data_IF_671461624496
#
_entry.id   IF_671461624496
#
_cell.length_a   1.000
_cell.length_b   1.000
_cell.length_c   1.000
_cell.angle_alpha   90.00
_cell.angle_beta   90.00
_cell.angle_gamma   90.00
#
_symmetry.space_group_name_H-M   'P 1'
#
loop_
_entity.id
_entity.type
_entity.pdbx_description
1 polymer ?
#
# COMPACT_ATOMS: atom_id res chain seq x y z
N UNK A 1 -0.04 -23.26 16.34
CA UNK A 1 1.01 -21.99 16.48
C UNK A 1 0.30 -20.51 16.34
N UNK A 2 -0.16 -19.64 16.57
CA UNK A 2 -0.66 -18.37 16.44
C UNK A 2 0.66 -17.59 15.86
N UNK A 3 0.89 -16.95 14.91
CA UNK A 3 1.07 -15.66 14.39
C UNK A 3 0.45 -14.47 14.85
N UNK A 4 1.45 -13.72 15.28
CA UNK A 4 1.46 -12.41 15.87
C UNK A 4 0.12 -11.63 14.85
N UNK A 5 -1.05 -11.31 15.61
CA UNK A 5 -1.57 -10.18 15.34
C UNK A 5 -1.61 -9.28 15.55
N UNK A 6 -1.18 -8.13 14.64
CA UNK A 6 -1.18 -6.70 15.10
C UNK A 6 -2.41 -6.45 15.17
N UNK A 7 -2.98 -6.45 15.97
CA UNK A 7 -4.79 -5.28 16.67
C UNK A 7 -4.45 -4.21 16.73
N UNK A 8 -4.97 -2.83 15.86
CA UNK A 8 -5.41 -2.20 16.76
C UNK A 8 -6.55 -2.19 17.78
N UNK A 9 -6.15 -2.29 18.99
CA UNK A 9 -7.27 -2.47 19.94
C UNK A 9 -7.68 -0.62 20.29
N UNK A 10 -9.07 -0.64 19.49
CA UNK A 10 -9.93 0.70 20.19
C UNK A 10 -10.22 0.46 21.64
N UNK A 11 -9.31 1.43 22.08
CA UNK A 11 -9.75 1.87 23.89
C UNK A 11 -10.72 1.60 24.17
N UNK A 12 -11.90 0.65 24.23
CA UNK A 12 -12.79 0.82 25.10
C UNK A 12 -13.42 1.45 26.76
N UNK A 13 -13.14 2.65 26.79
CA UNK A 13 -13.03 3.41 28.25
C UNK A 13 -14.53 2.99 29.23
N UNK A 14 -14.20 2.13 30.06
CA UNK A 14 -15.65 2.02 30.99
C UNK A 14 -15.99 3.07 31.97
N UNK A 15 -17.16 3.64 31.09
CA UNK A 15 -17.59 4.40 31.94
C UNK A 15 -18.44 4.05 32.77
N UNK A 16 -18.39 4.20 34.21
CA UNK A 16 -19.09 4.07 35.57
C UNK A 16 -20.31 4.80 35.43
N UNK A 17 -21.76 4.24 35.50
CA UNK A 17 -23.03 5.25 35.53
C UNK A 17 -22.78 5.04 37.07
N UNK A 18 -22.62 6.27 37.43
CA UNK A 18 -23.43 6.28 38.90
C UNK A 18 -24.66 7.25 38.61
N UNK A 19 -25.92 6.13 39.28
CA UNK A 19 -26.94 6.63 39.23
C UNK A 19 -27.34 7.75 40.23
N UNK A 20 -27.60 9.25 39.59
CA UNK A 20 -28.34 10.09 40.32
C UNK A 20 -30.01 10.98 39.62
N UNK A 21 -30.85 10.42 40.21
CA UNK A 21 -31.82 10.49 39.99
C UNK A 21 -31.87 11.87 40.23
N UNK A 22 -32.89 12.87 39.03
CA UNK A 22 -33.04 14.20 39.15
C UNK A 22 -34.55 14.57 38.95
N UNK A 23 -35.29 14.53 39.36
CA UNK A 23 -36.76 15.20 39.56
C UNK A 23 -37.14 15.63 38.11
N UNK A 24 -38.12 15.42 37.47
CA UNK A 24 -39.63 15.58 35.94
C UNK A 24 -39.57 17.10 36.26
N UNK A 25 -39.12 18.04 35.90
CA UNK A 25 -40.06 19.30 35.51
C UNK A 25 -40.58 18.83 33.74
N UNK A 26 -41.70 19.08 33.95
CA UNK A 26 -42.67 19.39 33.39
C UNK A 26 -42.14 20.50 32.22
N UNK A 27 -42.09 20.52 31.10
CA UNK A 27 -41.81 21.72 29.97
C UNK A 27 -42.60 21.32 28.74
N UNK A 28 -43.49 22.40 28.56
CA UNK A 28 -44.27 21.84 27.28
C UNK A 28 -43.99 22.37 26.21
N UNK A 29 -44.62 20.89 25.61
CA UNK A 29 -44.04 20.63 23.74
C UNK A 29 -44.39 22.05 23.03
N UNK A 30 -43.63 22.83 22.39
CA UNK A 30 -43.99 23.58 21.49
C UNK A 30 -43.98 22.84 20.02
N UNK A 31 -44.90 22.93 18.87
CA UNK A 31 -45.11 22.23 17.72
C UNK A 31 -44.54 22.84 16.66
N UNK A 32 -43.04 23.51 16.78
CA UNK A 32 -42.90 23.76 15.43
C UNK A 32 -41.40 24.11 14.96
N UNK A 33 -40.91 22.77 14.77
CA UNK A 33 -39.92 22.73 13.55
C UNK A 33 -39.52 21.45 13.54
N UNK A 34 -39.74 20.58 12.22
CA UNK A 34 -38.66 19.47 12.21
C UNK A 34 -37.44 19.47 12.26
N UNK A 35 -37.05 19.13 13.19
CA UNK A 35 -35.32 18.91 13.01
C UNK A 35 -35.24 18.38 12.21
N UNK A 36 -34.41 18.04 10.58
CA UNK A 36 -34.07 17.56 10.12
C UNK A 36 -33.02 16.48 10.35
N UNK A 37 -33.30 14.57 10.84
CA UNK A 37 -32.04 14.02 11.00
C UNK A 37 -31.29 14.27 10.35
N UNK A 38 -30.36 14.99 9.91
CA UNK A 38 -29.22 14.95 9.49
C UNK A 38 -28.94 13.16 9.89
N UNK A 39 -29.19 12.57 8.86
CA UNK A 39 -28.68 10.54 8.59
C UNK A 39 -26.94 10.81 8.63
N UNK A 40 -26.76 10.49 10.21
CA UNK A 40 -25.41 9.76 10.30
C UNK A 40 -25.18 9.25 9.01
N UNK A 41 -24.54 8.94 7.58
CA UNK A 41 -23.85 7.84 7.06
C UNK A 41 -23.46 6.88 7.08
N UNK A 42 -24.26 6.01 7.05
CA UNK A 42 -23.99 4.90 7.79
C UNK A 42 -22.67 4.45 7.24
N UNK A 43 -21.69 4.39 8.09
CA UNK A 43 -20.04 4.02 8.27
C UNK A 43 -20.38 2.61 7.42
N UNK A 44 -19.12 2.32 6.41
CA UNK A 44 -18.81 1.30 5.99
C UNK A 44 -17.66 0.73 6.34
N UNK A 45 -17.54 -0.85 6.94
CA UNK A 45 -16.06 -0.69 7.63
C UNK A 45 -15.53 -1.88 5.57
N UNK A 46 -14.52 -1.45 5.74
CA UNK A 46 -13.42 -2.11 4.47
C UNK A 46 -12.50 -2.38 5.15
N UNK A 47 -12.06 -3.67 5.14
CA UNK A 47 -10.40 -3.87 5.26
C UNK A 47 -9.41 -3.95 4.31
N UNK A 48 -8.22 -2.84 4.41
CA UNK A 48 -6.90 -3.27 3.64
C UNK A 48 -5.88 -3.50 3.83
N UNK A 49 -5.77 -4.59 3.25
CA UNK A 49 -4.08 -5.38 3.75
C UNK A 49 -3.41 -5.02 2.78
N UNK A 50 -1.97 -4.55 3.33
CA UNK A 50 -0.64 -3.89 2.61
C UNK A 50 0.21 -4.88 3.46
N UNK A 51 1.32 -4.90 1.90
CA UNK A 51 2.68 -5.07 1.97
C UNK A 51 3.55 -4.23 1.41
N UNK A 52 4.67 -4.54 1.27
CA UNK A 52 6.08 -3.84 0.54
C UNK A 52 7.22 -4.78 0.38
N UNK A 53 7.83 -3.93 -0.51
CA UNK A 53 9.32 -4.92 -0.66
C UNK A 53 9.12 -6.33 -0.71
N UNK A 54 8.14 -6.68 -1.44
CA UNK A 54 8.27 -8.51 -1.69
C UNK A 54 9.52 -8.59 -2.00
N UNK A 55 10.32 -8.42 -3.40
CA UNK A 55 11.61 -8.74 -3.82
C UNK A 55 11.66 -10.41 -4.85
N UNK A 56 10.63 -10.66 -4.78
CA UNK A 56 10.53 -11.91 -5.77
C UNK A 56 11.15 -13.24 -4.35
N UNK A 57 10.69 -13.41 -3.06
CA UNK A 57 11.11 -13.69 -1.88
C UNK A 57 9.75 -14.79 -2.16
N UNK A 58 10.10 -15.92 -2.76
CA UNK A 58 9.01 -17.21 -2.91
C UNK A 58 8.98 -18.00 -1.79
N UNK A 59 10.65 -18.19 -1.63
CA UNK A 59 10.57 -19.39 -0.07
C UNK A 59 10.76 -18.38 1.18
N UNK A 60 10.12 -19.12 2.25
CA UNK A 60 10.70 -18.02 3.57
C UNK A 60 11.55 -18.01 4.06
N UNK A 61 12.15 -16.54 4.56
CA UNK A 61 13.04 -15.92 5.09
C UNK A 61 13.76 -16.93 6.01
N UNK A 62 15.01 -16.97 5.65
CA UNK A 62 15.66 -17.72 7.00
C UNK A 62 15.60 -17.08 8.44
N UNK A 63 15.35 -17.94 9.16
CA UNK A 63 14.67 -17.79 10.63
C UNK A 63 16.37 -17.14 11.76
N UNK A 64 17.46 -17.40 11.05
CA UNK A 64 18.90 -17.27 11.63
C UNK A 64 18.74 -15.56 10.94
N UNK A 65 18.30 -15.37 9.81
CA UNK A 65 18.45 -13.90 9.79
C UNK A 65 17.93 -12.86 10.86
N UNK A 66 18.73 -12.20 11.63
CA UNK A 66 18.47 -11.44 12.87
C UNK A 66 17.03 -9.84 11.96
N UNK A 67 15.91 -10.17 12.47
CA UNK A 67 15.02 -9.29 12.46
C UNK A 67 14.74 -8.22 13.67
N UNK A 68 14.88 -7.16 14.26
CA UNK A 68 14.68 -5.82 14.93
C UNK A 68 13.54 -6.25 15.50
N UNK A 69 12.28 -6.51 15.11
CA UNK A 69 11.05 -6.58 15.42
C UNK A 69 9.92 -7.60 14.89
N UNK A 70 11.01 -8.85 15.28
CA UNK A 70 10.76 -9.92 15.50
C UNK A 70 11.66 -10.67 15.85
N UNK A 71 11.79 -10.78 17.41
CA UNK A 71 13.25 -11.96 17.82
C UNK A 71 12.62 -13.25 18.10
N UNK A 72 11.50 -13.61 17.52
CA UNK A 72 10.58 -15.56 17.94
C UNK A 72 11.73 -16.15 16.88
N UNK A 73 12.43 -16.16 15.89
CA UNK A 73 12.87 -16.44 14.99
C UNK A 73 12.59 -17.50 14.30
N UNK A 74 11.47 -17.34 13.88
CA UNK A 74 10.41 -18.29 13.13
C UNK A 74 10.32 -18.15 11.87
N UNK A 75 10.21 -19.18 10.85
CA UNK A 75 10.08 -19.01 9.97
C UNK A 75 9.14 -17.97 9.31
N UNK A 76 9.04 -16.75 8.46
CA UNK A 76 8.35 -15.84 8.14
C UNK A 76 8.63 -15.24 6.53
N UNK A 77 7.64 -15.03 5.88
CA UNK A 77 7.50 -14.11 4.57
C UNK A 77 7.49 -15.45 3.83
N UNK A 78 7.72 -15.06 2.49
CA UNK A 78 7.78 -15.44 1.16
C UNK A 78 6.35 -16.05 1.12
N UNK A 79 5.98 -16.66 -0.22
CA UNK A 79 4.50 -16.42 -0.73
C UNK A 79 3.53 -17.88 0.07
N UNK A 80 4.55 -18.49 0.86
CA UNK A 80 3.88 -19.62 1.73
C UNK A 80 2.89 -18.68 2.79
N UNK A 81 4.02 -18.11 3.85
CA UNK A 81 3.03 -17.15 4.79
C UNK A 81 2.24 -16.23 4.74
N UNK A 82 2.87 -15.27 3.78
CA UNK A 82 2.22 -14.15 3.11
C UNK A 82 0.64 -14.79 1.99
N UNK A 83 0.58 -15.70 1.47
CA UNK A 83 -0.64 -15.96 1.37
C UNK A 83 -1.48 -16.54 2.24
N UNK A 84 -1.26 -17.66 3.09
CA UNK A 84 -2.09 -18.18 4.27
C UNK A 84 -2.24 -16.83 5.24
N UNK A 85 -1.68 -15.97 5.17
CA UNK A 85 -1.79 -14.39 6.65
C UNK A 85 -3.02 -13.72 5.52
N UNK A 86 -3.20 -13.39 4.25
CA UNK A 86 -3.98 -12.58 3.67
C UNK A 86 -5.19 -13.48 3.13
N UNK A 87 -4.92 -14.47 3.29
CA UNK A 87 -5.96 -15.40 3.03
C UNK A 87 -6.89 -15.55 4.49
N UNK A 88 -6.51 -15.77 5.60
CA UNK A 88 -7.06 -16.07 6.53
C UNK A 88 -7.67 -14.53 7.38
N UNK A 89 -7.10 -13.09 6.68
CA UNK A 89 -7.86 -11.58 6.93
C UNK A 89 -8.71 -11.39 6.37
N UNK A 90 -8.86 -12.02 4.73
CA UNK A 90 -9.69 -11.54 4.38
C UNK A 90 -10.66 -12.65 4.76
N UNK A 91 -10.77 -13.76 4.76
CA UNK A 91 -11.83 -15.19 5.40
C UNK A 91 -12.53 -13.89 6.59
N UNK A 92 -12.12 -13.37 7.72
CA UNK A 92 -12.61 -12.84 8.63
C UNK A 92 -13.69 -11.60 8.47
N UNK A 93 -13.77 -11.38 7.43
CA UNK A 93 -14.74 -9.99 6.76
C UNK A 93 -14.98 -10.74 5.37
N UNK A 94 -14.97 -11.27 4.85
CA UNK A 94 -15.19 -11.90 3.56
C UNK A 94 -14.59 -11.02 2.35
N UNK A 95 -14.38 -11.89 1.31
CA UNK A 95 -13.07 -11.42 0.00
C UNK A 95 -14.01 -9.72 -0.20
N UNK A 96 -15.47 -9.95 -0.73
CA UNK A 96 -15.84 -8.86 -1.15
C UNK A 96 -15.86 -7.99 -0.52
N UNK A 97 -15.19 -7.91 0.60
CA UNK A 97 -14.90 -6.67 1.86
C UNK A 97 -13.35 -6.15 2.34
N UNK A 98 -13.07 -6.74 1.60
CA UNK A 98 -11.27 -6.53 1.39
C UNK A 98 -10.53 -5.77 0.13
N UNK A 99 -9.65 -5.25 0.31
CA UNK A 99 -8.35 -5.16 -0.31
C UNK A 99 -6.90 -5.74 -0.59
N UNK A 100 -6.29 -6.14 -1.26
CA UNK A 100 -4.99 -6.32 -0.75
C UNK A 100 -4.39 -5.75 -2.24
N UNK A 101 -3.18 -4.67 -1.47
CA UNK A 101 -2.06 -3.51 -2.13
C UNK A 101 -1.00 -3.74 -1.13
N UNK A 102 -0.12 -2.88 -2.36
CA UNK A 102 1.53 -3.34 -2.50
C UNK A 102 2.13 -1.51 -2.49
N UNK A 103 3.02 -1.61 -1.85
CA UNK A 103 3.82 -0.51 -1.82
C UNK A 103 5.03 -0.69 -3.05
N UNK A 104 5.01 -0.83 -3.69
CA UNK A 104 6.34 -1.50 -4.62
C UNK A 104 7.34 -2.62 -4.34
N UNK A 105 8.49 -2.66 -5.43
CA UNK A 105 9.75 -3.23 -5.06
C UNK A 105 8.60 -4.58 -4.58
N UNK A 106 8.12 -5.36 -5.59
CA UNK A 106 7.13 -6.76 -5.94
C UNK A 106 8.46 -7.61 -6.47
N UNK A 107 9.28 -7.28 -7.30
CA UNK A 107 10.10 -7.81 -8.40
C UNK A 107 11.93 -6.94 -8.19
N UNK A 108 12.35 -7.60 -8.66
CA UNK A 108 13.89 -7.25 -8.62
C UNK A 108 14.66 -7.15 -6.98
N UNK A 109 15.81 -6.90 -7.49
CA UNK A 109 16.71 -8.00 -6.17
C UNK A 109 16.25 -9.06 -5.90
N UNK A 110 15.78 -10.14 -6.22
CA UNK A 110 15.18 -11.19 -6.40
C UNK A 110 16.08 -12.26 -5.88
N UNK A 111 15.91 -13.16 -5.22
CA UNK A 111 16.56 -14.75 -5.11
C UNK A 111 16.26 -15.57 -6.15
N UNK A 112 16.63 -15.97 -6.71
CA UNK A 112 17.40 -17.05 -7.74
C UNK A 112 16.12 -17.85 -8.16
N UNK A 113 15.31 -18.15 -7.19
CA UNK A 113 13.99 -18.97 -7.92
C UNK A 113 13.20 -17.87 -8.79
N UNK A 114 12.94 -16.71 -8.51
CA UNK A 114 12.69 -15.80 -9.21
C UNK A 114 12.79 -14.83 -10.04
N UNK A 115 14.29 -14.58 -9.92
CA UNK A 115 15.30 -13.50 -10.89
C UNK A 115 15.74 -14.30 -12.34
N UNK A 116 15.86 -15.74 -11.78
CA UNK A 116 16.20 -16.47 -12.98
C UNK A 116 15.16 -16.14 -14.50
N UNK A 117 13.78 -16.18 -13.53
CA UNK A 117 12.46 -16.21 -14.65
C UNK A 117 12.57 -14.53 -14.95
N UNK A 118 13.23 -13.82 -14.79
CA UNK A 118 13.06 -12.56 -14.87
C UNK A 118 11.70 -11.71 -14.31
N UNK A 119 11.60 -12.71 -12.75
CA UNK A 119 10.26 -12.52 -11.62
C UNK A 119 9.15 -12.53 -12.32
N UNK A 120 8.87 -13.57 -13.27
CA UNK A 120 7.37 -14.08 -13.87
C UNK A 120 6.77 -14.73 -12.29
N UNK A 121 7.59 -15.92 -12.07
CA UNK A 121 7.25 -16.36 -10.80
C UNK A 121 6.95 -15.69 -9.63
N UNK A 122 7.01 -14.34 -9.20
CA UNK A 122 7.06 -13.37 -8.31
C UNK A 122 5.58 -12.55 -8.55
N UNK A 123 5.46 -12.74 -9.52
CA UNK A 123 4.14 -12.11 -10.25
C UNK A 123 3.02 -13.24 -9.89
N UNK A 124 2.94 -14.11 -10.52
CA UNK A 124 1.94 -15.29 -10.16
C UNK A 124 1.94 -15.52 -9.30
N UNK A 125 2.97 -15.69 -8.04
CA UNK A 125 2.32 -15.94 -6.85
C UNK A 125 2.08 -14.80 -6.02
N UNK A 126 1.96 -13.60 -6.52
CA UNK A 126 1.43 -12.11 -6.11
C UNK A 126 -0.39 -12.63 -6.92
N UNK A 127 -0.35 -12.90 -7.61
CA UNK A 127 -1.82 -13.09 -8.12
C UNK A 127 -2.69 -14.28 -7.71
N UNK A 128 -2.34 -15.36 -7.01
CA UNK A 128 -2.68 -16.08 -6.67
C UNK A 128 -2.65 -15.97 -5.71
N UNK A 129 -2.19 -15.28 -4.68
CA UNK A 129 -2.91 -14.15 -3.33
C UNK A 129 -3.64 -13.39 -3.55
N UNK A 130 -3.56 -12.90 -4.59
CA UNK A 130 -5.00 -12.21 -4.28
C UNK A 130 -4.46 -10.26 -4.49
N UNK A 131 -3.56 -9.87 -4.75
CA UNK A 131 -2.87 -8.54 -5.08
C UNK A 131 -4.12 -8.21 -5.94
N UNK A 132 -4.20 -6.97 -5.86
CA UNK A 132 -5.30 -5.95 -6.70
C UNK A 132 -4.41 -4.95 -6.97
N UNK A 133 -3.70 -3.86 -6.64
CA UNK A 133 -3.33 -2.63 -6.75
C UNK A 133 -1.50 -2.87 -6.36
N UNK A 134 -0.79 -2.42 -6.94
CA UNK A 134 0.78 -2.01 -6.13
C UNK A 134 1.05 -0.35 -6.59
N UNK A 135 2.03 0.30 -6.44
CA UNK A 135 2.51 1.19 -6.74
C UNK A 135 3.74 0.52 -7.33
N UNK A 136 4.73 1.24 -7.55
CA UNK A 136 6.10 0.62 -8.51
C UNK A 136 6.62 0.91 -7.58
N UNK A 137 8.22 0.47 -7.15
CA UNK A 137 9.64 0.92 -6.65
C UNK A 137 10.76 1.41 -7.43
N UNK A 138 11.44 1.10 -7.16
CA UNK A 138 13.10 1.50 -8.15
C UNK A 138 13.80 -0.14 -8.18
N UNK A 139 13.13 -0.85 -7.80
CA UNK A 139 13.31 -2.45 -8.13
C UNK A 139 12.73 -3.07 -9.75
N UNK A 140 11.24 -2.30 -9.82
CA UNK A 140 10.70 -2.41 -10.99
C UNK A 140 11.12 -2.19 -12.12
N UNK A 141 12.15 -1.07 -11.38
CA UNK A 141 13.25 -0.98 -13.12
C UNK A 141 14.27 -1.21 -13.26
N UNK A 142 14.77 -2.37 -12.34
CA UNK A 142 16.19 -3.21 -12.53
C UNK A 142 16.46 -3.27 -14.16
N UNK A 143 15.42 -4.19 -14.47
CA UNK A 143 15.84 -4.55 -16.23
C UNK A 143 15.08 -3.17 -16.82
N UNK A 144 14.91 -2.33 -16.51
CA UNK A 144 14.57 -1.15 -16.97
C UNK A 144 12.81 -1.10 -17.73
N UNK A 145 12.42 0.36 -17.99
CA UNK A 145 10.73 0.81 -18.21
C UNK A 145 10.44 -0.25 -19.37
N UNK A 146 11.58 -0.90 -20.19
CA UNK A 146 10.58 -1.60 -21.45
C UNK A 146 10.52 -2.70 -20.42
N UNK A 147 10.82 -3.49 -19.62
CA UNK A 147 10.73 -4.70 -18.87
C UNK A 147 9.42 -4.20 -17.96
N UNK A 148 9.68 -3.49 -17.38
CA UNK A 148 8.32 -3.26 -16.31
C UNK A 148 6.99 -3.46 -17.43
N UNK A 149 7.39 -2.74 -18.15
CA UNK A 149 5.97 -2.58 -19.30
C UNK A 149 5.62 -4.17 -19.72
N UNK A 150 6.07 -5.28 -19.84
CA UNK A 150 6.53 -6.26 -20.03
C UNK A 150 5.81 -7.26 -18.80
N UNK A 151 6.45 -7.02 -17.79
CA UNK A 151 6.17 -7.29 -16.39
C UNK A 151 4.38 -7.23 -16.37
N UNK A 152 4.10 -5.99 -16.88
CA UNK A 152 2.69 -5.35 -16.58
C UNK A 152 1.52 -6.16 -17.75
N UNK A 153 2.03 -6.26 -18.62
CA UNK A 153 1.22 -6.36 -20.22
C UNK A 153 1.22 -8.17 -21.01
N UNK A 154 2.50 -8.38 -20.50
CA UNK A 154 2.62 -10.28 -20.67
C UNK A 154 3.88 -9.88 -21.96
N UNK A 155 3.91 -11.15 -22.52
CA UNK A 155 4.92 -11.42 -23.37
C UNK A 155 6.38 -12.18 -22.68
N UNK A 156 6.84 -12.50 -23.81
CA UNK A 156 8.56 -13.30 -23.90
C UNK A 156 9.07 -11.93 -23.64
N UNK A 157 10.35 -12.19 -22.63
CA UNK A 157 11.35 -11.36 -22.71
C UNK A 157 12.16 -11.15 -23.90
N UNK A 158 12.67 -10.16 -24.24
CA UNK A 158 13.22 -10.17 -25.41
C UNK A 158 14.34 -10.60 -26.05
N UNK A 159 15.11 -10.94 -25.12
CA UNK A 159 16.86 -11.80 -25.07
C UNK A 159 16.57 -13.15 -25.17
N UNK A 160 15.74 -13.32 -23.73
CA UNK A 160 15.67 -14.69 -23.56
C UNK A 160 14.72 -15.57 -23.76
N UNK A 161 13.56 -14.83 -24.58
CA UNK A 161 12.44 -15.52 -25.23
C UNK A 161 11.32 -15.84 -24.17
N UNK A 162 10.92 -16.85 -24.27
CA UNK A 162 10.13 -17.64 -23.49
C UNK A 162 10.23 -18.65 -22.51
N UNK A 163 10.35 -18.63 -21.33
CA UNK A 163 10.91 -20.00 -20.64
C UNK A 163 9.50 -21.08 -20.48
N UNK A 164 8.33 -20.87 -20.93
CA UNK A 164 7.20 -21.83 -21.78
C UNK A 164 6.67 -21.23 -22.98
N UNK A 165 7.07 -21.43 -23.81
CA UNK A 165 6.95 -21.37 -25.48
C UNK A 165 5.27 -21.44 -25.36
N UNK A 166 4.98 -22.40 -25.08
CA UNK A 166 3.32 -22.96 -24.91
C UNK A 166 2.71 -22.33 -24.23
N UNK A 167 3.25 -21.34 -23.44
CA UNK A 167 2.24 -20.65 -22.44
C UNK A 167 2.94 -19.51 -22.26
N UNK A 168 3.10 -18.47 -23.44
CA UNK A 168 3.85 -17.14 -22.98
C UNK A 168 3.49 -16.43 -21.50
N UNK A 169 4.49 -15.72 -20.87
CA UNK A 169 3.53 -15.38 -19.71
C UNK A 169 2.59 -14.00 -20.36
N UNK A 170 1.56 -14.35 -19.55
CA UNK A 170 0.47 -13.51 -19.70
C UNK A 170 0.35 -11.64 -18.93
N UNK A 171 1.56 -11.13 -18.58
CA UNK A 171 1.67 -9.99 -17.91
C UNK A 171 0.96 -10.26 -16.47
N UNK A 172 1.16 -9.11 -15.53
CA UNK A 172 -0.05 -8.90 -14.23
C UNK A 172 -1.33 -9.04 -14.35
N UNK A 173 -1.93 -9.47 -13.40
CA UNK A 173 -3.82 -9.54 -13.16
C UNK A 173 -3.74 -8.10 -12.58
N UNK A 174 -2.68 -8.09 -11.49
CA UNK A 174 -3.22 -6.89 -10.69
C UNK A 174 -2.28 -5.41 -11.67
N UNK A 175 -2.82 -4.15 -10.91
CA UNK A 175 -2.38 -3.20 -11.68
C UNK A 175 -1.47 -2.27 -10.82
N UNK A 176 -0.14 -2.45 -11.45
CA UNK A 176 1.30 -1.18 -11.27
C UNK A 176 0.51 0.20 -11.34
N UNK A 177 0.89 0.89 -10.55
CA UNK A 177 0.81 2.51 -10.91
C UNK A 177 1.80 3.36 -10.63
N UNK A 178 2.30 4.12 -11.29
CA UNK A 178 3.37 4.89 -11.11
C UNK A 178 2.92 6.38 -12.20
N UNK A 179 2.03 6.79 -11.01
CA UNK A 179 1.86 8.24 -11.08
C UNK A 179 2.88 9.44 -11.84
N UNK A 180 4.03 9.40 -10.94
CA UNK A 180 5.25 10.12 -10.93
C UNK A 180 6.19 9.95 -12.13
N UNK A 181 5.98 8.81 -12.79
CA UNK A 181 6.69 8.29 -14.18
C UNK A 181 6.41 8.43 -15.44
N UNK A 182 6.66 9.81 -15.88
CA UNK A 182 6.82 10.12 -17.37
C UNK A 182 7.56 9.96 -18.17
N UNK A 183 6.59 9.35 -20.02
CA UNK A 183 7.61 9.47 -20.64
C UNK A 183 8.27 11.13 -21.12
N UNK A 184 9.27 11.19 -21.49
CA UNK A 184 9.78 11.84 -21.80
C UNK A 184 9.59 12.18 -23.68
N UNK A 185 9.21 11.09 -24.24
CA UNK A 185 8.54 11.62 -25.49
C UNK A 185 7.34 12.61 -25.67
N UNK A 186 5.90 12.46 -24.66
CA UNK A 186 5.12 12.77 -24.44
C UNK A 186 4.30 13.65 -23.57
N UNK A 187 5.03 13.09 -22.54
CA UNK A 187 4.86 13.95 -20.43
C UNK A 187 3.68 12.81 -20.53
N UNK A 188 3.11 11.86 -20.67
CA UNK A 188 2.71 11.03 -20.48
C UNK A 188 3.06 9.49 -19.18
N UNK A 189 2.44 9.77 -18.10
CA UNK A 189 2.96 8.33 -17.24
C UNK A 189 2.86 7.21 -17.92
N UNK A 190 3.72 6.36 -17.64
CA UNK A 190 4.47 5.41 -17.93
C UNK A 190 3.81 4.21 -18.14
N UNK A 191 2.95 4.28 -16.48
CA UNK A 191 1.84 2.91 -16.71
C UNK A 191 0.85 3.73 -16.07
N UNK A 192 -0.68 3.13 -15.24
CA UNK A 192 -1.72 4.17 -14.92
C UNK A 192 -1.15 5.02 -13.27
N UNK A 193 -1.35 5.95 -13.56
CA UNK A 193 -1.20 7.16 -12.32
C UNK A 193 -1.94 6.92 -11.27
N UNK A 194 -3.34 6.12 -11.31
CA UNK A 194 -4.30 5.76 -10.33
C UNK A 194 -5.34 4.41 -10.69
N UNK A 195 -5.74 3.71 -9.49
CA UNK A 195 -6.88 3.19 -9.95
C UNK A 195 -8.04 3.27 -8.96
N UNK A 196 -9.32 2.96 -8.94
CA UNK A 196 -10.38 3.20 -8.27
C UNK A 196 -10.74 1.73 -7.98
N UNK A 197 -10.71 1.13 -7.28
CA UNK A 197 -11.38 -0.19 -6.53
C UNK A 197 -13.51 0.17 -5.78
N UNK A 198 -13.95 -0.78 -6.32
CA UNK A 198 -15.34 -0.38 -5.55
C UNK A 198 -15.50 -1.49 -4.82
N UNK A 199 -15.42 -1.19 -3.42
CA UNK A 199 -15.88 -1.99 -1.85
C UNK A 199 -17.59 -1.78 -1.36
N UNK A 200 -18.11 -2.61 -0.89
CA UNK A 200 -19.49 -2.30 -0.48
C UNK A 200 -19.97 -0.96 -1.33
N UNK A 201 -19.89 -0.53 -2.33
CA UNK A 201 -20.23 0.57 -3.37
C UNK A 201 -19.95 2.24 -2.64
N UNK A 202 -19.01 1.62 -1.93
CA UNK A 202 -17.59 2.63 -1.08
C UNK A 202 -16.67 3.11 -2.57
N UNK A 203 -16.19 4.05 -3.35
CA UNK A 203 -15.28 3.93 -4.01
C UNK A 203 -13.84 4.42 -3.98
N UNK A 204 -12.63 3.55 -3.70
CA UNK A 204 -11.39 3.96 -3.28
C UNK A 204 -10.45 3.88 -4.30
N UNK A 205 -10.09 5.80 -4.44
CA UNK A 205 -8.85 5.94 -5.47
C UNK A 205 -7.32 5.34 -4.69
N UNK A 206 -6.74 4.63 -5.44
CA UNK A 206 -5.00 4.66 -5.16
C UNK A 206 -4.16 5.45 -6.36
N UNK A 207 -3.67 6.09 -5.54
CA UNK A 207 -2.47 6.44 -6.54
C UNK A 207 -1.20 5.94 -6.35
N UNK A 208 -0.13 5.41 -6.95
CA UNK A 208 0.52 4.69 -6.93
C UNK A 208 2.01 5.49 -7.59
N UNK A 209 3.26 5.60 -7.01
CA UNK A 209 4.54 6.49 -6.80
C UNK A 209 5.40 5.80 -6.47
N UNK A 210 6.52 5.85 -7.08
CA UNK A 210 8.23 5.63 -6.90
C UNK A 210 8.78 6.88 -6.46
N UNK A 211 9.98 6.93 -5.46
CA UNK A 211 10.84 7.74 -5.73
C UNK A 211 11.41 8.45 -6.55
N UNK A 212 11.27 9.56 -6.30
CA UNK A 212 12.34 11.17 -7.61
C UNK A 212 13.60 10.37 -7.73
N UNK A 213 14.66 9.84 -6.79
CA UNK A 213 15.70 9.95 -6.72
C UNK A 213 15.88 8.16 -7.66
N UNK A 214 14.70 7.48 -8.16
CA UNK A 214 14.86 6.21 -8.81
C UNK A 214 16.27 5.89 -9.44
N UNK A 215 16.34 7.14 -10.92
CA UNK A 215 17.75 7.31 -11.50
C UNK A 215 18.94 7.07 -11.02
N UNK A 216 19.23 7.23 -9.91
CA UNK A 216 20.55 6.94 -8.74
C UNK A 216 20.45 5.58 -8.33
N UNK A 217 19.76 4.74 -7.99
CA UNK A 217 19.59 3.44 -7.84
C UNK A 217 19.68 2.51 -8.45
N UNK A 218 19.10 2.63 -9.86
CA UNK A 218 18.83 1.28 -10.87
C UNK A 218 19.61 1.91 -11.82
N UNK A 219 20.02 1.05 -13.06
CA UNK A 219 21.30 1.24 -15.06
C UNK A 219 20.26 2.58 -15.25
N UNK A 220 21.03 3.68 -15.56
CA UNK A 220 20.43 4.99 -16.22
C UNK A 220 19.76 4.75 -17.25
N UNK A 221 20.25 4.09 -18.08
CA UNK A 221 20.16 3.39 -19.62
C UNK A 221 18.87 2.64 -19.72
N UNK A 222 18.45 2.18 -18.49
CA UNK A 222 17.01 1.53 -18.29
C UNK A 222 16.01 2.42 -18.67
N UNK A 223 15.94 3.66 -17.59
CA UNK A 223 15.53 4.70 -17.32
C UNK A 223 15.81 5.90 -18.23
N UNK A 224 16.79 5.91 -19.31
CA UNK A 224 16.69 6.79 -20.29
C UNK A 224 15.53 7.65 -20.90
N UNK A 225 14.61 6.95 -20.47
CA UNK A 225 13.09 7.38 -21.78
C UNK A 225 12.07 8.18 -20.65
N UNK A 226 12.16 7.86 -19.47
CA UNK A 226 11.23 8.44 -18.70
C UNK A 226 12.23 9.77 -17.68
N UNK A 227 11.30 10.72 -16.98
CA UNK A 227 11.16 11.28 -16.18
C UNK A 227 10.64 10.74 -14.55
N UNK A 228 11.09 10.82 -13.53
CA UNK A 228 10.62 10.85 -12.21
C UNK A 228 10.44 11.94 -11.48
N UNK A 229 9.29 12.42 -11.02
CA UNK A 229 8.37 13.64 -10.59
C UNK A 229 8.20 13.42 -9.32
N UNK A 230 8.60 14.82 -8.50
CA UNK A 230 8.02 15.46 -7.16
C UNK A 230 6.80 14.19 -6.76
N UNK A 231 6.70 13.79 -5.67
CA UNK A 231 6.11 13.03 -5.03
C UNK A 231 5.05 13.76 -4.62
N UNK A 232 5.18 14.71 -3.43
CA UNK A 232 4.55 15.50 -3.48
C UNK A 232 3.41 16.69 -4.55
N UNK A 233 3.84 17.18 -5.34
CA UNK A 233 3.33 18.04 -6.57
C UNK A 233 2.23 16.48 -6.97
N UNK A 234 2.68 15.38 -7.46
CA UNK A 234 2.19 14.52 -8.02
C UNK A 234 0.96 14.11 -7.36
N UNK A 235 1.21 13.62 -5.86
CA UNK A 235 0.01 13.17 -5.00
C UNK A 235 -1.26 14.32 -4.81
N UNK A 236 -0.58 15.53 -4.93
CA UNK A 236 -1.99 16.70 -4.60
C UNK A 236 -2.36 16.39 -5.96
N UNK A 237 -1.92 17.07 -6.94
CA UNK A 237 -2.86 16.64 -8.70
C UNK A 237 -3.27 15.47 -9.15
N UNK A 238 -2.86 13.88 -8.29
CA UNK A 238 -3.92 13.23 -8.88
C UNK A 238 -5.09 13.73 -7.51
N UNK A 239 -4.77 13.61 -6.13
CA UNK A 239 -5.56 13.75 -5.24
C UNK A 239 -6.81 14.86 -5.34
N UNK A 240 -6.48 15.87 -5.92
CA UNK A 240 -7.43 16.59 -6.70
C UNK A 240 -8.28 16.64 -8.19
N UNK A 241 -7.49 15.55 -8.73
CA UNK A 241 -8.20 15.17 -10.25
C UNK A 241 -9.35 13.92 -9.95
N UNK A 242 -9.19 13.22 -8.55
CA UNK A 242 -9.87 11.59 -8.13
C UNK A 242 -11.13 12.63 -7.41
N UNK A 243 -11.24 13.36 -6.75
CA UNK A 243 -11.99 14.54 -6.23
C UNK A 243 -13.01 15.47 -6.81
N UNK A 244 -12.36 15.79 -8.28
CA UNK A 244 -13.58 16.10 -9.26
C UNK A 244 -14.24 14.92 -9.64
N UNK A 245 -13.93 13.46 -10.16
CA UNK A 245 -14.52 12.67 -10.32
C UNK A 245 -15.23 12.13 -9.07
N UNK A 246 -15.49 12.87 -8.01
CA UNK A 246 -16.11 12.28 -7.30
C UNK A 246 -15.55 11.52 -6.67
N UNK A 247 -14.52 10.83 -6.23
CA UNK A 247 -13.98 9.64 -5.52
C UNK A 247 -13.60 10.58 -4.26
N UNK A 248 -13.63 9.79 -2.93
CA UNK A 248 -14.12 10.99 -1.38
C UNK A 248 -12.18 10.07 -0.99
N UNK A 249 -12.66 8.36 -1.07
CA UNK A 249 -11.64 8.09 -0.23
C UNK A 249 -10.48 7.74 -1.15
N UNK A 250 -9.20 8.38 -0.91
CA UNK A 250 -8.01 8.32 -1.39
C UNK A 250 -6.56 7.94 -0.99
N UNK A 251 -6.18 6.73 -1.21
CA UNK A 251 -4.94 5.65 -0.86
C UNK A 251 -3.62 6.19 -1.78
N UNK A 252 -2.81 6.53 -0.67
CA UNK A 252 -1.65 6.81 -1.33
C UNK A 252 -0.80 5.50 -1.42
N UNK A 253 -0.28 4.89 -2.36
CA UNK A 253 0.86 3.79 -2.43
C UNK A 253 2.24 4.54 -2.91
N UNK A 254 3.16 4.48 -2.12
CA UNK A 254 4.74 5.16 -2.18
C UNK A 254 5.68 4.56 -1.97
N UNK A 255 6.66 3.87 -2.81
CA UNK A 255 7.71 3.43 -3.15
C UNK A 255 8.47 4.37 -2.22
N UNK A 256 8.92 5.00 -1.05
CA UNK A 256 9.77 5.89 -0.63
C UNK A 256 9.20 5.48 1.14
N UNK A 257 10.32 5.55 2.14
CA UNK A 257 10.01 5.29 3.39
C UNK A 257 10.79 6.25 4.51
N UNK A 258 11.09 6.12 5.38
CA UNK A 258 11.86 6.71 6.24
C UNK A 258 12.26 5.13 7.77
N UNK A 259 12.85 5.59 8.51
CA UNK A 259 13.73 5.29 9.45
C UNK A 259 12.68 5.59 10.98
N UNK A 260 12.11 4.15 11.67
CA UNK A 260 11.17 4.65 12.57
C UNK A 260 12.04 3.82 13.94
N UNK A 261 13.07 5.06 14.41
CA UNK A 261 13.91 4.14 15.69
C UNK A 261 12.92 3.42 16.78
N UNK A 262 11.11 4.00 16.91
CA UNK A 262 11.06 4.39 18.09
C UNK A 262 9.75 2.60 18.25
N UNK A 263 10.32 1.45 17.38
CA UNK A 263 9.52 0.31 16.98
C UNK A 263 8.07 0.28 16.14
N UNK A 264 7.62 -0.47 16.10
CA UNK A 264 6.17 -0.66 14.55
C UNK A 264 5.38 0.37 15.29
N UNK A 265 5.02 0.37 16.75
CA UNK A 265 3.21 1.43 17.14
C UNK A 265 3.69 2.74 17.16
N UNK A 266 5.26 3.34 17.24
CA UNK A 266 5.51 4.38 17.87
C UNK A 266 6.34 5.20 16.92
N UNK A 267 5.90 6.50 16.03
CA UNK A 267 6.40 7.32 15.27
C UNK A 267 7.13 8.83 16.14
N UNK A 268 7.90 8.58 17.15
CA UNK A 268 9.04 9.51 17.71
C UNK A 268 10.06 9.04 16.50
N UNK A 269 10.17 10.36 15.80
CA UNK A 269 11.90 10.15 15.13
C UNK A 269 11.89 9.23 13.67
N UNK A 270 10.60 9.24 13.00
CA UNK A 270 10.59 8.76 12.11
C UNK A 270 11.10 9.86 11.01
N UNK A 271 12.27 9.40 9.88
CA UNK A 271 13.20 10.33 9.11
C UNK A 271 12.42 10.72 8.01
N UNK A 272 12.57 11.74 7.57
CA UNK A 272 13.04 11.68 6.23
C UNK A 272 13.11 10.70 5.29
N UNK A 273 12.71 10.72 3.84
CA UNK A 273 11.59 11.66 3.29
C UNK A 273 10.57 11.18 3.62
N UNK A 274 9.87 10.03 3.83
CA UNK A 274 8.90 9.97 4.41
C UNK A 274 8.02 11.21 5.18
N UNK A 275 8.27 11.88 5.88
CA UNK A 275 8.22 12.50 6.99
C UNK A 275 7.44 13.85 6.48
N UNK A 276 8.46 14.01 5.50
CA UNK A 276 8.33 15.13 4.71
C UNK A 276 7.26 15.27 3.47
N UNK A 277 7.39 14.15 3.30
CA UNK A 277 6.10 13.59 2.28
C UNK A 277 4.95 13.30 2.66
N UNK A 278 4.98 13.38 3.73
CA UNK A 278 3.37 13.05 4.54
C UNK A 278 2.61 14.19 4.96
N UNK A 279 3.72 15.20 5.30
CA UNK A 279 3.13 16.62 5.61
C UNK A 279 2.99 17.34 4.54
N UNK A 280 3.60 17.33 3.81
CA UNK A 280 3.38 17.72 2.31
C UNK A 280 2.54 17.64 1.80
N UNK A 281 1.45 16.19 1.47
CA UNK A 281 0.61 16.04 0.76
C UNK A 281 -0.59 16.51 1.52
N UNK A 282 -1.94 16.79 0.53
CA UNK A 282 -2.93 17.06 1.13
C UNK A 282 -3.75 16.31 1.64
N UNK A 283 -4.80 17.14 2.45
CA UNK A 283 -5.24 16.45 3.15
C UNK A 283 -7.11 15.83 2.42
N UNK A 284 -6.69 16.05 1.49
CA UNK A 284 -7.88 15.16 0.62
C UNK A 284 -7.31 13.77 0.40
N UNK A 285 -6.28 12.86 0.72
CA UNK A 285 -5.52 11.88 1.18
C UNK A 285 -5.74 11.15 2.55
N UNK A 286 -6.43 10.34 2.74
CA UNK A 286 -6.65 9.22 4.05
C UNK A 286 -5.91 8.62 4.42
N UNK A 287 -4.90 8.10 3.65
CA UNK A 287 -3.75 7.16 3.77
C UNK A 287 -2.74 6.97 3.62
N UNK A 288 -1.39 6.99 3.75
CA UNK A 288 -0.32 6.66 2.78
C UNK A 288 0.45 5.09 3.11
N UNK A 289 0.46 4.34 2.28
CA UNK A 289 1.01 3.34 2.47
C UNK A 289 2.63 3.10 1.91
N UNK A 290 3.48 3.06 2.05
CA UNK A 290 4.70 2.86 1.97
C UNK A 290 5.57 1.89 1.87
N UNK A 291 7.05 1.78 1.53
CA UNK A 291 8.19 1.19 1.56
C UNK A 291 9.43 1.18 1.68
N UNK A 292 10.31 0.87 0.79
CA UNK A 292 11.70 0.82 0.07
C UNK A 292 12.66 0.77 1.55
N UNK A 293 12.47 1.08 2.59
CA UNK A 293 13.36 1.36 3.77
C UNK A 293 13.43 -0.03 5.06
N UNK A 294 12.43 -1.03 4.39
CA UNK A 294 12.31 -2.33 4.81
C UNK A 294 11.98 -2.20 6.48
N UNK A 295 11.60 -1.09 6.84
CA UNK A 295 11.16 -0.85 8.71
C UNK A 295 9.65 -0.79 8.25
N UNK A 296 9.02 -1.63 9.39
CA UNK A 296 8.06 -1.78 9.95
C UNK A 296 7.39 -0.72 10.62
N UNK A 297 6.06 -0.28 10.36
CA UNK A 297 5.76 1.36 11.26
C UNK A 297 4.29 1.36 11.11
N UNK A 298 3.28 1.58 12.07
CA UNK A 298 1.68 2.10 12.13
C UNK A 298 2.18 3.70 12.53
N UNK A 299 2.25 4.59 11.97
CA UNK A 299 2.23 6.27 11.98
C UNK A 299 0.87 6.88 11.63
N UNK A 300 0.89 7.48 12.98
CA UNK A 300 -0.31 8.79 12.64
C UNK A 300 0.70 10.08 12.50
N UNK A 301 0.49 10.21 11.34
CA UNK A 301 2.02 11.75 10.95
C UNK A 301 0.67 12.97 10.38
N UNK A 302 1.15 14.07 11.18
CA UNK A 302 0.08 15.41 10.70
C UNK A 302 0.38 15.94 9.62
N UNK A 303 -1.07 16.10 8.55
CA UNK A 303 -0.88 16.40 7.04
C UNK A 303 -0.30 18.43 7.17
N UNK A 304 -0.52 18.66 6.26
CA UNK A 304 0.11 20.32 6.03
C UNK A 304 -1.42 21.32 6.87
N UNK A 305 -2.02 20.43 7.23
CA UNK A 305 -3.28 21.45 7.97
C UNK A 305 -2.74 20.63 9.70
N UNK A 306 -2.10 20.00 10.05
CA UNK A 306 -1.71 19.57 11.25
C UNK A 306 -3.11 18.32 11.77
N UNK A 307 -4.15 17.74 10.57
CA UNK A 307 -5.04 16.58 10.81
C UNK A 307 -3.90 15.35 10.63
N UNK A 308 -4.16 14.62 12.08
CA UNK A 308 -3.14 13.28 11.82
C UNK A 308 -4.12 12.54 10.67
N UNK A 309 -2.64 11.83 9.84
CA UNK A 309 -3.04 10.77 8.78
C UNK A 309 -2.17 9.96 9.15
N UNK A 310 -3.22 8.29 8.43
CA UNK A 310 -2.43 6.85 8.79
C UNK A 310 -1.26 6.86 7.35
N UNK A 311 0.40 6.43 8.39
CA UNK A 311 0.87 6.00 7.36
C UNK A 311 1.91 4.54 7.80
N UNK A 312 1.73 3.59 7.05
CA UNK A 312 1.82 2.10 7.44
C UNK A 312 3.10 1.57 6.38
N UNK A 313 4.26 1.33 7.17
CA UNK A 313 5.08 0.09 6.01
C UNK A 313 5.24 -1.39 6.70
N UNK A 314 5.51 -2.30 5.95
CA UNK A 314 5.08 -3.60 6.44
C UNK A 314 6.45 -4.67 5.92
N UNK A 315 7.70 -3.91 7.17
CA UNK A 315 9.24 -4.32 6.44
C UNK A 315 9.31 -5.00 5.18
N UNK A 316 9.56 -6.13 4.91
CA UNK A 316 9.76 -6.58 3.33
C UNK A 316 9.91 -8.31 3.62
N UNK A 317 10.04 -8.88 2.27
CA UNK A 317 10.13 -9.86 2.00
C UNK A 317 8.85 -10.94 2.63
N UNK A 318 7.16 -10.33 2.12
CA UNK A 318 6.16 -10.88 3.11
C UNK A 318 6.20 -11.16 4.26
N UNK A 319 7.13 -10.80 5.08
CA UNK A 319 7.29 -11.24 6.72
C UNK A 319 5.86 -10.22 7.45
N UNK A 320 5.24 -9.26 7.10
CA UNK A 320 4.51 -8.65 7.48
C UNK A 320 3.45 -7.92 7.02
N UNK A 321 1.94 -8.01 7.12
CA UNK A 321 1.26 -7.75 6.71
C UNK A 321 0.38 -6.42 7.27
N UNK A 322 0.29 -5.41 6.94
CA UNK A 322 -0.69 -4.25 7.66
C UNK A 322 -2.20 -4.90 7.39
N UNK A 323 -2.87 -3.94 8.46
CA UNK A 323 -4.32 -4.17 8.24
C UNK A 323 -4.39 -2.69 8.93
#
# INVERSE_FOLDING_TARGET
>A
MTSPRVRIAAAGALVLAAALSIPAASASADPRHPHGQHGQSARVPIQLLSFNDYHGHLEATDPALPRKWDPSQSPTGGVEYLSATIKALRAEVGDSNSLTVAAGDLIGGSPFLSGMFHDEPSVESLETLGLDVSSVGNHEFDEGSAELLRMQHGGCHPEDGCYFPEQPYDGASFTWLAANVVKKSNGKPLLAPVAVRAVKGVQIGFIGMTLEATPTLVNPAGVASVDFKDEIETANAQAAALKKRGVNTIVVLIHEGGVNPSGINSCTGVSNPILAIAQGITHDVDAIITGHTHEPYICQIPDAGGVPRLVTSAASYGQVVTE
#
